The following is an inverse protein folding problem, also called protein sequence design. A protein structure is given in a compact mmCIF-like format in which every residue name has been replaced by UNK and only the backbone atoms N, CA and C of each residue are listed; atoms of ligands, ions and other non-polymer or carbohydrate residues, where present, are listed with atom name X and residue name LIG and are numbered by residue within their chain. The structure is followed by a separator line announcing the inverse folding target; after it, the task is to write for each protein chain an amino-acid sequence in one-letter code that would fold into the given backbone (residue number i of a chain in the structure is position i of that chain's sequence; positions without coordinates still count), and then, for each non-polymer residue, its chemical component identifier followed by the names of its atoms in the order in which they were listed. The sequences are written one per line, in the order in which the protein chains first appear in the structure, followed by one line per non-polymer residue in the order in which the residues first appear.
data_IF_708592118648
#
_entry.id   IF_708592118648
#
_cell.length_a   1.000
_cell.length_b   1.000
_cell.length_c   1.000
_cell.angle_alpha   90.00
_cell.angle_beta   90.00
_cell.angle_gamma   90.00
#
_symmetry.space_group_name_H-M   'P 1'
#
loop_
_entity.id
_entity.type
_entity.pdbx_description
1 polymer ?
#
# COMPACT_ATOMS: atom_id res chain seq x y z
N UNK A 1 34.88 -13.54 0.85
CA UNK A 1 35.10 -12.27 1.03
C UNK A 1 34.53 -11.45 2.06
N UNK A 2 35.68 -10.94 2.59
CA UNK A 2 35.82 -9.75 3.70
C UNK A 2 35.09 -8.47 2.90
N UNK A 3 34.18 -7.65 4.18
CA UNK A 3 33.84 -7.03 3.91
C UNK A 3 33.07 -5.86 5.32
N UNK A 4 33.39 -4.63 5.03
CA UNK A 4 32.61 -4.00 6.21
C UNK A 4 31.65 -3.82 6.35
N UNK A 5 30.47 -3.99 6.62
CA UNK A 5 29.12 -3.69 6.57
C UNK A 5 27.86 -2.78 8.10
N UNK A 6 27.58 -2.18 7.37
CA UNK A 6 26.19 -1.47 8.07
C UNK A 6 24.74 -2.36 8.11
N UNK A 7 24.95 -2.59 9.40
CA UNK A 7 23.28 -3.59 9.57
C UNK A 7 22.76 -2.57 10.02
N UNK A 8 21.64 -2.37 9.64
CA UNK A 8 20.30 -1.93 10.75
C UNK A 8 19.09 -2.36 9.99
N UNK A 9 17.98 -2.43 10.92
CA UNK A 9 16.52 -3.03 11.08
C UNK A 9 16.81 -4.78 10.40
N UNK A 10 17.76 -5.78 10.31
CA UNK A 10 17.60 -7.19 9.80
C UNK A 10 18.00 -7.15 8.34
N UNK A 11 19.09 -5.61 7.98
CA UNK A 11 18.80 -5.85 6.07
C UNK A 11 20.21 -4.90 6.25
N UNK A 12 21.01 -5.65 5.33
CA UNK A 12 22.43 -4.20 4.76
C UNK A 12 21.85 -2.99 4.74
N UNK A 13 22.11 -2.22 4.94
CA UNK A 13 22.32 -0.67 4.50
C UNK A 13 23.28 0.03 3.11
N UNK A 14 24.59 -0.72 3.82
CA UNK A 14 25.58 -0.88 2.92
C UNK A 14 26.57 -1.61 3.61
N UNK A 15 27.81 -1.54 2.23
CA UNK A 15 28.93 -2.35 3.16
C UNK A 15 30.42 -1.63 2.00
N UNK A 16 31.67 -2.00 2.42
CA UNK A 16 32.50 -1.53 2.10
C UNK A 16 33.62 -2.88 1.80
N UNK A 17 34.51 -3.03 0.75
CA UNK A 17 35.34 -3.70 0.72
C UNK A 17 36.76 -3.14 1.43
N UNK A 18 36.45 -2.12 1.72
CA UNK A 18 38.03 -1.38 2.20
C UNK A 18 37.34 -1.45 4.19
N UNK A 19 38.72 -1.37 4.98
CA UNK A 19 38.22 -0.97 6.25
C UNK A 19 37.64 -0.29 6.82
N UNK A 20 36.39 0.03 7.82
CA UNK A 20 35.77 1.22 8.03
C UNK A 20 35.70 1.21 9.58
N UNK A 21 35.94 1.62 10.60
CA UNK A 21 35.98 2.02 11.69
C UNK A 21 34.37 1.91 12.46
N UNK A 22 33.65 2.10 11.85
CA UNK A 22 32.06 2.38 12.12
C UNK A 22 31.70 1.30 11.52
N UNK A 23 32.16 0.47 11.00
CA UNK A 23 31.27 -0.87 10.63
C UNK A 23 31.75 -2.14 10.83
N UNK A 24 31.20 -3.33 10.73
CA UNK A 24 30.83 -4.61 11.27
C UNK A 24 32.20 -5.27 10.19
N UNK A 25 33.39 -5.95 10.56
CA UNK A 25 33.49 -7.02 9.58
C UNK A 25 33.39 -8.34 9.90
N UNK A 26 32.62 -9.01 8.10
CA UNK A 26 31.88 -9.90 7.98
C UNK A 26 32.91 -10.85 6.82
N UNK A 27 32.63 -12.11 7.15
CA UNK A 27 32.59 -12.66 5.77
C UNK A 27 31.30 -12.90 4.87
N UNK A 28 30.99 -12.55 3.46
CA UNK A 28 30.14 -12.61 2.69
C UNK A 28 30.19 -13.89 1.65
N UNK A 29 29.57 -14.61 1.23
CA UNK A 29 29.81 -15.41 0.27
C UNK A 29 29.94 -15.31 -1.03
N UNK A 30 29.41 -14.11 -1.49
CA UNK A 30 29.48 -13.62 -2.81
C UNK A 30 28.70 -11.33 -2.21
N UNK A 31 29.39 -10.88 -3.24
CA UNK A 31 29.08 -9.30 -3.05
C UNK A 31 28.15 -9.01 -2.89
N UNK A 32 27.54 -8.08 -2.22
CA UNK A 32 25.89 -7.98 -1.47
C UNK A 32 25.26 -7.16 -2.17
N UNK A 33 25.16 -7.42 -3.91
CA UNK A 33 24.42 -6.48 -4.71
C UNK A 33 22.71 -6.00 -4.22
N UNK A 34 22.21 -6.61 -3.75
CA UNK A 34 20.84 -7.03 -3.38
C UNK A 34 20.59 -6.84 -1.78
N UNK A 35 20.99 -5.90 -1.57
CA UNK A 35 21.22 -5.23 0.19
C UNK A 35 19.88 -6.06 0.88
N UNK A 36 18.87 -5.50 0.68
CA UNK A 36 17.66 -6.02 1.42
C UNK A 36 17.45 -7.75 1.44
N UNK A 37 18.22 -8.13 0.89
CA UNK A 37 18.35 -10.14 0.75
C UNK A 37 19.51 -10.37 1.67
N UNK A 38 20.45 -9.67 2.45
CA UNK A 38 21.40 -10.07 3.02
C UNK A 38 20.91 -9.67 4.73
N UNK A 39 21.32 -10.68 5.42
CA UNK A 39 21.17 -10.35 6.64
C UNK A 39 22.14 -10.79 7.62
N UNK A 40 22.94 -10.11 8.52
CA UNK A 40 23.83 -10.46 9.72
C UNK A 40 23.68 -11.10 10.75
N UNK A 41 23.95 -12.96 10.64
CA UNK A 41 23.67 -13.47 11.64
C UNK A 41 25.03 -13.39 13.28
N UNK A 42 25.24 -12.11 13.02
CA UNK A 42 26.40 -12.39 14.36
C UNK A 42 27.91 -12.98 14.07
N UNK A 43 27.91 -13.45 13.00
CA UNK A 43 29.40 -13.98 12.37
C UNK A 43 29.41 -14.11 10.97
N UNK A 44 28.89 -13.75 10.15
CA UNK A 44 28.48 -13.69 8.67
C UNK A 44 27.60 -13.15 7.50
N UNK A 45 27.74 -12.50 6.81
CA UNK A 45 26.70 -12.06 5.66
C UNK A 45 25.72 -13.07 4.86
N UNK A 46 24.85 -13.56 5.47
CA UNK A 46 23.54 -14.77 4.42
C UNK A 46 23.14 -14.06 3.93
N UNK A 47 22.91 -14.60 2.26
CA UNK A 47 22.09 -14.11 1.60
C UNK A 47 20.51 -14.98 1.69
N UNK A 48 19.70 -14.15 1.57
CA UNK A 48 18.23 -14.35 2.06
C UNK A 48 17.18 -14.32 1.39
N UNK A 49 16.53 -14.84 0.43
CA UNK A 49 15.40 -13.68 -0.86
C UNK A 49 14.51 -13.40 0.23
N UNK A 50 14.09 -14.28 1.19
CA UNK A 50 12.92 -13.70 2.10
C UNK A 50 13.35 -12.58 3.06
N UNK A 51 14.96 -12.21 3.34
CA UNK A 51 14.89 -11.15 4.56
C UNK A 51 14.24 -9.90 4.06
N UNK A 52 14.02 -9.68 2.80
CA UNK A 52 13.47 -8.11 2.22
C UNK A 52 12.13 -8.01 2.76
N UNK A 53 12.24 -6.75 3.56
CA UNK A 53 11.15 -6.54 4.05
C UNK A 53 9.65 -6.63 2.98
N UNK A 54 8.50 -7.18 3.27
CA UNK A 54 7.28 -7.81 2.97
C UNK A 54 7.12 -6.23 2.54
N UNK A 55 6.62 -5.79 0.72
CA UNK A 55 6.13 -4.64 0.57
C UNK A 55 4.89 -4.93 1.39
N UNK A 56 4.66 -4.64 2.38
CA UNK A 56 2.80 -4.12 2.62
C UNK A 56 2.10 -3.97 1.27
N UNK A 57 1.52 -4.61 0.82
CA UNK A 57 0.64 -4.13 -0.33
C UNK A 57 -0.46 -3.32 0.22
N UNK A 58 -0.52 -1.88 0.92
CA UNK A 58 -1.58 -1.11 0.50
C UNK A 58 -2.73 -1.16 -0.67
N UNK A 59 -3.61 -1.37 -0.41
CA UNK A 59 -4.43 -1.23 -1.13
C UNK A 59 -4.42 -0.52 -2.38
N UNK A 60 -4.07 -1.09 -3.67
CA UNK A 60 -3.60 -0.52 -4.51
C UNK A 60 -4.67 0.69 -4.49
N UNK A 61 -3.87 1.99 -5.46
CA UNK A 61 -4.47 3.10 -5.73
C UNK A 61 -5.38 2.87 -6.43
N UNK A 62 -5.82 1.62 -7.20
CA UNK A 62 -6.79 1.18 -8.07
C UNK A 62 -8.18 0.58 -7.34
N UNK A 63 -7.74 -0.39 -6.37
CA UNK A 63 -8.85 -0.91 -5.33
C UNK A 63 -9.13 0.48 -4.18
N UNK A 64 -8.31 1.58 -3.93
CA UNK A 64 -9.38 2.39 -3.48
C UNK A 64 -10.05 3.26 -4.54
N UNK A 65 -9.53 3.80 -5.54
CA UNK A 65 -10.38 4.04 -6.58
C UNK A 65 -11.58 3.27 -6.80
N UNK A 66 -11.48 2.21 -6.95
CA UNK A 66 -12.70 1.46 -7.60
C UNK A 66 -14.02 1.41 -6.30
N UNK A 67 -13.08 1.58 -4.85
CA UNK A 67 -14.32 1.45 -4.07
C UNK A 67 -14.76 2.69 -3.77
N UNK A 68 -14.09 3.83 -4.03
CA UNK A 68 -14.96 5.42 -4.31
C UNK A 68 -15.73 5.19 -4.88
N UNK A 69 -15.38 4.78 -6.44
CA UNK A 69 -16.78 4.45 -7.68
C UNK A 69 -17.83 4.00 -7.11
N UNK A 70 -17.88 3.12 -5.94
CA UNK A 70 -18.89 2.59 -6.20
C UNK A 70 -19.98 3.04 -5.21
N UNK A 71 -19.20 3.34 -4.10
CA UNK A 71 -19.87 4.45 -3.52
C UNK A 71 -20.34 5.58 -3.76
N UNK A 72 -19.79 5.86 -4.94
CA UNK A 72 -20.26 7.49 -5.63
C UNK A 72 -21.65 7.11 -6.56
N UNK A 73 -21.44 5.84 -7.14
CA UNK A 73 -22.08 5.08 -8.02
C UNK A 73 -23.94 4.83 -6.99
N UNK A 74 -23.40 4.51 -5.97
CA UNK A 74 -24.90 3.94 -5.13
C UNK A 74 -25.28 5.24 -4.74
N UNK A 75 -24.49 6.84 -4.37
CA UNK A 75 -25.50 7.23 -3.59
C UNK A 75 -26.08 8.35 -5.21
N UNK A 76 -25.43 8.45 -6.10
CA UNK A 76 -26.11 8.95 -7.45
C UNK A 76 -27.37 8.12 -7.43
N UNK A 77 -27.19 7.27 -7.43
CA UNK A 77 -28.88 5.97 -7.65
C UNK A 77 -29.48 6.35 -6.81
N UNK A 78 -29.56 6.23 -5.51
CA UNK A 78 -30.15 6.93 -4.40
C UNK A 78 -30.86 8.32 -4.48
N UNK A 79 -30.06 9.29 -5.09
CA UNK A 79 -30.32 10.54 -5.13
C UNK A 79 -31.30 10.84 -6.62
N UNK A 80 -31.22 10.05 -7.63
CA UNK A 80 -32.37 9.68 -8.54
C UNK A 80 -33.53 9.06 -7.93
N UNK A 81 -33.45 8.09 -7.23
CA UNK A 81 -34.84 7.88 -6.82
C UNK A 81 -35.43 9.05 -5.79
N UNK A 82 -35.10 9.56 -4.76
CA UNK A 82 -35.20 10.21 -3.91
C UNK A 82 -35.79 12.00 -4.79
N UNK A 83 -35.14 11.52 -6.13
CA UNK A 83 -36.06 12.68 -7.13
C UNK A 83 -37.02 12.44 -7.89
N UNK A 84 -37.12 11.26 -8.14
CA UNK A 84 -38.32 10.42 -8.58
C UNK A 84 -39.45 10.56 -7.58
N UNK A 85 -39.40 10.21 -6.84
CA UNK A 85 -40.38 10.12 -5.10
C UNK A 85 -40.47 11.18 -4.98
N UNK A 86 -39.48 12.52 -4.95
CA UNK A 86 -40.27 13.75 -4.75
C UNK A 86 -41.32 14.56 -6.15
N UNK A 87 -40.59 13.93 -7.21
CA UNK A 87 -41.85 14.22 -8.74
C UNK A 87 -43.02 14.01 -8.97
N UNK A 88 -42.83 12.51 -8.19
CA UNK A 88 -44.41 11.67 -8.40
C UNK A 88 -45.38 12.48 -7.09
N UNK A 89 -44.83 12.62 -6.12
CA UNK A 89 -45.65 13.66 -4.71
C UNK A 89 -46.05 14.74 -5.30
N UNK A 90 -44.86 15.43 -5.82
CA UNK A 90 -45.52 16.39 -6.08
C UNK A 90 -47.13 16.87 -7.60
N UNK A 91 -46.72 15.52 -8.36
CA UNK A 91 -47.76 15.49 -9.47
C UNK A 91 -49.18 14.62 -8.72
N UNK A 92 -49.12 14.24 -7.57
CA UNK A 92 -50.24 13.91 -7.15
C UNK A 92 -50.53 14.92 -6.12
N UNK A 93 -50.04 15.95 -5.50
CA UNK A 93 -50.59 16.88 -4.74
C UNK A 93 -51.06 18.17 -5.23
N UNK A 94 -50.62 18.12 -7.07
CA UNK A 94 -50.98 18.97 -8.20
C UNK A 94 -52.47 18.86 -8.80
N UNK A 95 -52.67 17.17 -8.54
CA UNK A 95 -53.77 16.65 -9.06
C UNK A 95 -55.21 17.05 -7.98
N UNK A 96 -54.37 16.32 -6.88
CA UNK A 96 -55.58 17.00 -5.62
C UNK A 96 -55.92 18.48 -5.65
N UNK A 97 -55.14 19.41 -5.77
CA UNK A 97 -55.37 20.67 -5.55
C UNK A 97 -56.74 20.66 -6.87
N UNK A 98 -56.67 20.02 -8.23
CA UNK A 98 -57.38 20.84 -9.36
C UNK A 98 -58.27 20.00 -9.32
N UNK A 99 -58.45 18.93 -8.77
CA UNK A 99 -60.37 17.82 -8.42
C UNK A 99 -61.25 18.20 -7.52
N UNK A 100 -60.75 19.09 -6.75
CA UNK A 100 -61.47 19.76 -5.70
C UNK A 100 -62.56 20.84 -6.17
N UNK A 101 -63.26 20.59 -7.11
CA UNK A 101 -64.59 21.53 -7.30
C UNK A 101 -65.85 21.30 -7.57
#
# INVERSE_FOLDING_TARGET
MKVWIQDELGYLKGYSIIPQETMIEVEADREPTDFTNWRYDGKKLIHDPENAPAVEESLTETEQLKKENEELRQRVDMSDEALLELADMVLSATAAMKGGN
#
